data_IF_003831249659
#
_entry.id   IF_003831249659
#
_cell.length_a   1.000
_cell.length_b   1.000
_cell.length_c   1.000
_cell.angle_alpha   90.00
_cell.angle_beta   90.00
_cell.angle_gamma   90.00
#
_symmetry.space_group_name_H-M   'P 1'
#
loop_
_entity.id
_entity.type
_entity.pdbx_description
1 polymer ?
#
# COMPACT_ATOMS: atom_id res chain seq x y z
N UNK A 1 -16.81 -1.15 -3.52
CA UNK A 1 -16.10 -0.85 -2.15
C UNK A 1 -14.88 -0.47 -1.95
N UNK A 2 -14.17 0.26 -3.22
CA UNK A 2 -12.78 0.50 -3.31
C UNK A 2 -12.96 2.07 -3.99
N UNK A 3 -14.25 2.58 -4.05
CA UNK A 3 -14.38 3.75 -4.85
C UNK A 3 -13.81 5.01 -3.68
N UNK A 4 -13.11 4.83 -2.55
CA UNK A 4 -12.70 6.12 -2.13
C UNK A 4 -11.11 6.00 -2.62
N UNK A 5 -10.74 5.03 -3.52
CA UNK A 5 -9.20 5.21 -3.81
C UNK A 5 -9.31 5.72 -5.51
N UNK A 6 -10.24 6.09 -5.74
CA UNK A 6 -10.12 6.63 -7.14
C UNK A 6 -9.69 7.88 -7.57
N UNK A 7 -9.47 8.69 -5.96
CA UNK A 7 -8.90 10.08 -6.44
C UNK A 7 -7.42 10.04 -6.00
N UNK A 8 -7.10 8.66 -5.11
CA UNK A 8 -6.16 8.75 -4.48
C UNK A 8 -4.59 8.28 -5.49
N UNK A 9 -3.62 8.68 -5.23
CA UNK A 9 -2.70 8.41 -5.78
C UNK A 9 -1.41 7.70 -4.61
N UNK A 10 -2.05 7.72 -3.70
CA UNK A 10 -1.04 6.84 -2.37
C UNK A 10 -2.19 5.94 -1.71
N UNK A 11 -1.66 4.76 -0.89
CA UNK A 11 -2.18 4.47 0.56
C UNK A 11 -0.98 4.28 1.36
N UNK A 12 -1.50 4.65 2.27
CA UNK A 12 -0.25 4.29 4.16
C UNK A 12 -0.88 2.89 4.35
N UNK A 13 0.20 2.25 4.25
CA UNK A 13 0.66 0.32 4.12
C UNK A 13 1.51 0.46 5.41
N UNK A 14 0.05 0.13 6.79
CA UNK A 14 1.05 -0.02 7.85
C UNK A 14 1.49 -1.93 8.10
N UNK A 15 2.72 -2.26 7.68
CA UNK A 15 3.63 -4.12 7.81
C UNK A 15 4.27 -3.95 9.36
N UNK A 16 4.28 -5.18 9.84
CA UNK A 16 4.98 -5.20 11.07
C UNK A 16 6.18 -5.93 11.16
N UNK A 17 7.41 -5.56 11.46
CA UNK A 17 8.29 -6.24 11.20
C UNK A 17 8.21 -7.60 12.85
N UNK A 18 8.86 -8.79 12.33
CA UNK A 18 9.18 -9.67 13.02
C UNK A 18 9.27 -9.06 14.91
N UNK A 19 9.82 -8.61 15.37
CA UNK A 19 10.07 -7.89 16.55
C UNK A 19 8.31 -6.90 16.49
N UNK A 20 7.15 -7.20 16.25
CA UNK A 20 5.81 -6.01 16.47
C UNK A 20 5.56 -4.75 16.02
N UNK A 21 7.29 -3.91 16.20
CA UNK A 21 7.57 -3.09 15.10
C UNK A 21 6.61 -2.08 14.16
N UNK A 22 5.85 -1.69 14.10
CA UNK A 22 4.76 -0.91 12.89
C UNK A 22 5.56 0.13 11.87
N UNK A 23 5.59 -0.68 10.56
CA UNK A 23 6.38 0.86 9.77
C UNK A 23 5.19 1.21 8.83
N UNK A 24 4.83 2.23 8.84
CA UNK A 24 4.01 3.29 8.14
C UNK A 24 4.85 3.60 6.82
N UNK A 25 4.23 3.36 5.33
CA UNK A 25 4.97 3.83 4.16
C UNK A 25 3.95 3.64 2.99
N UNK A 26 3.43 5.16 2.75
CA UNK A 26 2.92 5.41 1.90
C UNK A 26 3.61 4.74 0.88
N UNK A 27 2.68 4.22 0.24
CA UNK A 27 3.03 3.54 -1.18
C UNK A 27 2.15 3.89 -2.56
N UNK A 28 2.61 3.79 -3.39
CA UNK A 28 2.00 4.37 -4.91
C UNK A 28 1.19 2.61 -5.28
N UNK A 29 -0.14 2.66 -5.67
CA UNK A 29 -0.65 1.83 -6.14
C UNK A 29 -1.73 1.98 -7.27
N UNK A 30 -1.66 1.04 -7.98
CA UNK A 30 -3.09 0.87 -9.37
C UNK A 30 -4.32 0.23 -8.35
N UNK A 31 -5.43 0.49 -9.55
CA UNK A 31 -6.74 0.12 -9.29
C UNK A 31 -6.96 -1.16 -10.33
N UNK A 32 -7.58 -2.24 -10.16
CA UNK A 32 -8.08 -2.62 -11.60
C UNK A 32 -9.41 -3.82 -11.05
N UNK A 33 -10.62 -2.76 -11.13
CA UNK A 33 -12.01 -3.06 -10.44
C UNK A 33 -11.70 -3.29 -9.39
N UNK A 34 -11.75 -4.61 -8.50
CA UNK A 34 -12.02 -4.80 -6.76
C UNK A 34 -10.76 -5.13 -6.30
N UNK A 35 -9.48 -4.94 -7.05
CA UNK A 35 -8.28 -5.10 -6.95
C UNK A 35 -7.41 -3.71 -6.78
N UNK A 36 -6.23 -4.12 -6.06
CA UNK A 36 -5.03 -2.82 -5.25
C UNK A 36 -3.95 -3.32 -5.52
N UNK A 37 -3.11 -3.12 -6.87
CA UNK A 37 -2.13 -3.54 -7.00
C UNK A 37 -0.73 -2.20 -6.52
N UNK A 38 0.33 -3.07 -5.67
CA UNK A 38 1.47 -1.94 -5.08
C UNK A 38 3.22 -2.66 -5.45
N UNK A 39 3.74 -1.37 -5.78
CA UNK A 39 4.96 -2.64 -5.68
C UNK A 39 5.89 -1.59 -5.04
N UNK A 40 7.03 -2.47 -4.28
CA UNK A 40 8.00 -1.94 -3.41
C UNK A 40 9.29 -2.94 -4.10
N UNK A 41 10.77 -2.01 -3.74
CA UNK A 41 11.70 -2.47 -4.86
C UNK A 41 12.37 -2.76 -3.29
N UNK A 42 12.73 -4.58 -3.59
CA UNK A 42 13.47 -5.01 -2.11
C UNK A 42 15.04 -4.12 -2.36
N UNK A 43 15.41 -3.53 -1.23
CA UNK A 43 16.59 -3.08 -1.55
C UNK A 43 17.49 -3.87 -0.43
N UNK A 44 18.13 -4.63 -1.39
CA UNK A 44 19.37 -5.58 -1.15
C UNK A 44 20.98 -5.09 -0.64
#
# INVERSE_FOLDING_TARGET
MLEPFDQEKYLNLESYRRNGVGVRTPIWFARNGERLYAYSWERS
#
